data_IF_157079430713
#
_entry.id   IF_157079430713
#
_cell.length_a   1.000
_cell.length_b   1.000
_cell.length_c   1.000
_cell.angle_alpha   90.00
_cell.angle_beta   90.00
_cell.angle_gamma   90.00
#
_symmetry.space_group_name_H-M   'P 1'
#
loop_
_entity.id
_entity.type
_entity.pdbx_description
1 polymer ?
#
# COMPACT_ATOMS: atom_id res chain seq x y z
N UNK A 1 -3.67 -16.37 10.64
CA UNK A 1 -3.66 -15.04 10.43
C UNK A 1 -3.06 -13.50 10.98
N UNK A 2 -3.05 -13.03 10.32
CA UNK A 2 -2.19 -11.74 11.14
C UNK A 2 -2.32 -10.92 12.25
N UNK A 3 -1.82 -11.10 13.49
CA UNK A 3 -2.45 -10.28 14.78
C UNK A 3 -1.61 -8.80 14.88
N UNK A 4 -2.15 -8.21 16.08
CA UNK A 4 -1.31 -6.99 16.29
C UNK A 4 0.03 -7.30 16.92
N UNK A 5 0.57 -8.58 17.71
CA UNK A 5 1.42 -8.68 18.16
C UNK A 5 2.66 -8.89 16.63
N UNK A 6 2.33 -9.46 15.64
CA UNK A 6 2.80 -9.09 14.23
C UNK A 6 3.64 -7.75 14.26
N UNK A 7 2.09 -6.77 14.07
CA UNK A 7 2.35 -5.48 13.73
C UNK A 7 3.69 -4.87 14.47
N UNK A 8 3.14 -5.08 15.72
CA UNK A 8 3.90 -4.77 17.37
C UNK A 8 5.97 -5.59 16.96
N UNK A 9 5.85 -6.61 16.64
CA UNK A 9 7.22 -7.10 16.39
C UNK A 9 7.79 -6.41 14.98
N UNK A 10 6.80 -6.24 14.04
CA UNK A 10 7.18 -5.71 12.85
C UNK A 10 7.85 -4.07 13.16
N UNK A 11 7.18 -3.20 13.61
CA UNK A 11 7.07 -1.97 14.34
C UNK A 11 9.03 -1.79 15.21
N UNK A 12 9.01 -2.85 15.86
CA UNK A 12 10.30 -3.12 17.08
C UNK A 12 11.63 -3.25 15.65
N UNK A 13 10.68 -4.13 14.67
CA UNK A 13 11.98 -4.54 13.95
C UNK A 13 12.77 -3.58 12.64
N UNK A 14 11.93 -2.43 12.12
CA UNK A 14 12.00 -1.64 10.98
C UNK A 14 12.06 0.12 11.51
N UNK A 15 11.74 0.25 13.23
CA UNK A 15 11.32 1.84 13.56
C UNK A 15 12.54 2.74 13.09
N UNK A 16 13.78 1.95 13.22
CA UNK A 16 15.08 2.77 13.30
C UNK A 16 15.67 2.92 11.67
N UNK A 17 14.95 2.13 10.55
CA UNK A 17 15.25 2.47 8.98
C UNK A 17 14.25 2.79 8.07
N UNK A 18 12.99 3.00 8.99
CA UNK A 18 11.99 4.23 8.33
C UNK A 18 11.72 5.30 8.72
N UNK A 19 10.88 6.31 8.23
CA UNK A 19 10.45 7.38 8.72
C UNK A 19 9.13 7.19 9.55
N UNK A 20 9.29 8.12 10.78
CA UNK A 20 7.86 8.28 11.48
C UNK A 20 7.42 9.33 11.03
N UNK A 21 6.05 9.08 9.72
CA UNK A 21 6.11 9.80 9.39
C UNK A 21 4.48 10.45 9.49
N UNK A 22 4.28 11.93 9.23
CA UNK A 22 3.00 12.99 10.35
C UNK A 22 1.91 12.74 9.93
N UNK A 23 1.08 12.62 10.97
CA UNK A 23 -0.74 12.16 10.96
C UNK A 23 -0.61 13.96 11.22
N UNK A 24 -1.36 14.82 10.62
CA UNK A 24 -1.85 15.71 10.51
C UNK A 24 -3.19 16.56 10.64
N UNK A 25 -3.48 16.84 11.67
CA UNK A 25 -4.34 17.26 11.30
C UNK A 25 -5.25 18.61 10.48
N UNK A 26 -5.91 18.59 9.87
CA UNK A 26 -6.93 19.53 8.82
C UNK A 26 -8.02 19.86 8.79
N UNK A 27 -8.30 21.12 8.50
CA UNK A 27 -9.49 21.86 8.54
C UNK A 27 -10.03 20.76 7.59
N UNK A 28 -11.75 20.98 7.76
CA UNK A 28 -12.70 19.84 7.16
C UNK A 28 -14.30 20.28 7.50
N UNK A 29 -15.15 20.59 6.40
CA UNK A 29 -16.23 20.84 6.53
C UNK A 29 -17.69 20.29 8.08
N UNK A 30 -16.98 18.89 7.72
CA UNK A 30 -17.82 17.88 8.21
C UNK A 30 -18.05 17.27 9.29
N UNK A 31 -16.57 17.30 9.58
CA UNK A 31 -16.19 16.44 10.78
C UNK A 31 -14.69 17.03 11.12
N UNK A 32 -14.14 16.51 12.33
CA UNK A 32 -12.68 16.78 12.49
C UNK A 32 -11.66 15.44 11.79
N UNK A 33 -10.84 15.96 10.78
CA UNK A 33 -10.21 15.01 9.94
C UNK A 33 -8.73 14.95 10.24
N UNK A 34 -8.11 13.99 10.05
CA UNK A 34 -6.37 13.85 9.95
C UNK A 34 -6.01 13.38 8.86
N UNK A 35 -4.92 13.70 8.64
CA UNK A 35 -4.15 13.01 7.50
C UNK A 35 -2.87 12.63 7.70
N UNK A 36 -2.91 10.98 7.46
CA UNK A 36 -1.55 10.73 7.93
C UNK A 36 -0.71 10.07 6.35
N UNK A 37 0.27 10.96 6.55
CA UNK A 37 1.29 11.62 5.26
C UNK A 37 2.16 9.90 5.06
N UNK A 38 1.80 9.20 4.76
CA UNK A 38 2.38 8.03 4.03
C UNK A 38 3.23 8.45 3.20
N UNK A 39 2.97 9.30 2.03
CA UNK A 39 3.25 9.83 0.95
C UNK A 39 4.90 10.02 1.32
N UNK A 40 5.14 10.43 2.78
CA UNK A 40 6.47 10.98 3.15
C UNK A 40 7.65 9.67 3.52
N UNK A 41 7.24 8.59 3.33
CA UNK A 41 7.83 7.48 3.47
C UNK A 41 9.01 7.25 2.73
N UNK A 42 10.12 6.73 2.86
CA UNK A 42 11.14 6.36 2.01
C UNK A 42 10.21 5.66 0.96
N UNK A 43 10.83 6.24 -0.55
CA UNK A 43 10.51 5.17 -1.99
C UNK A 43 8.68 6.41 -2.10
N UNK A 44 8.78 6.87 -0.78
CA UNK A 44 7.09 7.96 -2.00
C UNK A 44 5.80 6.95 -1.59
N UNK A 45 5.87 5.58 -0.50
CA UNK A 45 4.98 5.09 0.00
C UNK A 45 5.29 4.89 1.20
N UNK A 46 3.86 3.82 1.58
CA UNK A 46 3.82 3.38 2.75
C UNK A 46 4.67 1.67 2.52
N UNK A 47 5.03 1.53 1.27
CA UNK A 47 5.62 0.42 1.04
C UNK A 47 6.70 -0.46 1.54
N UNK A 48 7.34 0.87 1.57
CA UNK A 48 8.92 0.48 2.38
C UNK A 48 8.83 -0.41 3.57
N UNK A 49 7.84 0.01 4.25
CA UNK A 49 7.32 -0.66 5.67
C UNK A 49 7.51 -1.80 5.32
N UNK A 50 6.31 -2.74 4.81
CA UNK A 50 6.31 -3.92 4.59
C UNK A 50 7.31 -4.46 3.49
N UNK A 51 7.97 -4.04 3.14
CA UNK A 51 9.47 -4.27 2.20
C UNK A 51 10.44 -4.84 3.02
N UNK A 52 10.18 -3.78 4.06
CA UNK A 52 11.75 -3.63 4.97
C UNK A 52 11.35 -5.03 5.99
N UNK A 53 10.28 -4.98 6.67
CA UNK A 53 10.03 -5.96 7.57
C UNK A 53 10.20 -7.14 6.95
N UNK A 54 10.19 -7.56 6.01
CA UNK A 54 9.92 -8.55 5.04
C UNK A 54 11.57 -9.16 5.16
N UNK A 55 11.88 -8.41 3.95
CA UNK A 55 13.87 -8.76 4.37
C UNK A 55 14.32 -9.02 5.60
N UNK A 56 13.92 -8.07 6.47
CA UNK A 56 15.01 -8.42 7.75
C UNK A 56 14.16 -9.41 8.81
N UNK A 57 12.59 -9.76 8.21
CA UNK A 57 12.44 -10.90 9.25
C UNK A 57 12.78 -11.86 8.51
N UNK A 58 13.48 -12.12 7.41
CA UNK A 58 13.92 -13.41 6.64
C UNK A 58 15.76 -13.81 7.14
N UNK A 59 15.72 -12.16 7.57
CA UNK A 59 17.14 -12.07 8.03
C UNK A 59 17.24 -12.42 9.54
N UNK A 60 16.48 -12.14 10.45
CA UNK A 60 16.37 -12.62 11.69
C UNK A 60 15.95 -14.03 11.50
N UNK A 61 15.19 -15.18 11.03
CA UNK A 61 15.01 -16.40 10.32
C UNK A 61 15.87 -17.28 10.29
N UNK A 62 17.07 -16.51 9.56
CA UNK A 62 18.14 -17.29 8.77
C UNK A 62 17.96 -17.77 7.56
N UNK A 63 16.70 -17.42 7.02
CA UNK A 63 15.92 -17.33 5.56
C UNK A 63 16.78 -16.82 4.58
N UNK A 64 17.33 -15.49 4.53
CA UNK A 64 18.18 -14.61 3.57
C UNK A 64 19.59 -15.04 3.73
N UNK A 65 19.69 -15.78 2.13
CA UNK A 65 21.25 -15.71 1.76
C UNK A 65 21.70 -14.19 1.59
N UNK A 66 22.65 -13.84 2.06
CA UNK A 66 23.27 -12.01 1.81
C UNK A 66 23.98 -12.14 0.23
N UNK A 67 24.50 -13.39 -0.06
CA UNK A 67 24.99 -13.54 -1.30
C UNK A 67 24.15 -13.44 -2.56
N UNK A 68 22.38 -14.09 -2.18
CA UNK A 68 21.40 -14.40 -3.08
C UNK A 68 20.74 -13.33 -3.23
N UNK A 69 20.58 -12.55 -1.67
CA UNK A 69 19.70 -11.95 -1.73
C UNK A 69 18.33 -12.06 -2.02
N UNK A 70 17.08 -10.77 -1.99
CA UNK A 70 15.65 -10.99 -2.20
C UNK A 70 15.18 -11.33 -4.07
N UNK A 71 14.20 -11.40 -3.92
CA UNK A 71 13.52 -11.59 -5.79
C UNK A 71 12.06 -10.94 -4.83
N UNK A 72 11.27 -10.26 -6.39
CA UNK A 72 9.89 -9.44 -5.83
C UNK A 72 9.78 -9.53 -7.82
N UNK A 73 8.42 -9.54 -7.72
CA UNK A 73 7.87 -8.50 -9.28
C UNK A 73 6.65 -7.86 -8.84
N UNK A 74 7.19 -6.47 -10.16
CA UNK A 74 6.35 -5.45 -9.29
C UNK A 74 7.39 -4.37 -10.40
N UNK A 75 7.18 -3.58 -11.31
CA UNK A 75 7.79 -2.77 -11.97
C UNK A 75 7.21 -1.30 -10.93
N UNK A 76 6.00 -0.64 -10.20
CA UNK A 76 5.69 0.09 -9.27
C UNK A 76 5.95 0.19 -8.19
N UNK A 77 5.06 0.43 -6.81
CA UNK A 77 5.76 0.67 -6.02
C UNK A 77 6.30 -0.55 -5.16
N UNK A 78 5.36 -1.69 -5.49
CA UNK A 78 6.48 -2.68 -4.48
C UNK A 78 7.50 -3.05 -4.90
N UNK A 79 8.45 -2.78 -6.18
CA UNK A 79 9.37 -3.10 -6.61
C UNK A 79 10.01 -2.34 -6.06
N UNK A 80 10.06 -1.03 -6.16
CA UNK A 80 10.89 0.34 -5.55
C UNK A 80 11.07 0.06 -4.07
N UNK A 81 9.86 -0.82 -3.46
CA UNK A 81 10.30 -0.40 -1.78
C UNK A 81 10.91 -1.68 -1.57
N UNK A 82 10.80 -2.66 -2.67
CA UNK A 82 11.89 -4.25 -2.54
C UNK A 82 13.53 -3.87 -3.02
N UNK A 83 13.37 -3.04 -3.81
CA UNK A 83 14.79 -2.37 -3.85
C UNK A 83 15.33 -1.85 -3.14
N UNK A 84 14.80 -1.23 -2.54
CA UNK A 84 14.72 -0.12 -1.63
C UNK A 84 15.79 -0.69 0.01
N UNK A 85 14.74 -1.81 -0.01
CA UNK A 85 14.61 -2.62 1.18
C UNK A 85 16.10 -3.70 1.42
N UNK A 86 16.17 -4.05 0.19
CA UNK A 86 17.50 -4.86 0.07
C UNK A 86 19.16 -3.93 -0.07
N UNK A 87 18.62 -2.54 -0.63
CA UNK A 87 20.06 -1.67 -0.74
C UNK A 87 19.79 -1.36 0.83
N UNK A 88 18.85 -1.08 1.54
CA UNK A 88 19.17 -1.13 3.06
C UNK A 88 19.64 -1.78 4.06
N UNK A 89 19.54 -3.13 3.55
CA UNK A 89 20.12 -4.56 4.32
C UNK A 89 21.31 -4.51 3.88
N UNK A 90 21.58 -4.37 2.76
CA UNK A 90 22.72 -4.92 1.92
C UNK A 90 22.87 -6.05 1.10
N UNK A 91 21.95 -6.63 1.14
CA UNK A 91 21.72 -7.51 0.23
C UNK A 91 21.56 -7.52 -1.23
N UNK A 92 21.64 -8.59 -2.08
CA UNK A 92 21.23 -8.30 -3.46
C UNK A 92 19.88 -8.06 -3.88
N UNK A 93 18.81 -7.48 -4.90
CA UNK A 93 17.49 -7.58 -5.51
C UNK A 93 17.31 -7.95 -6.92
N UNK A 94 16.64 -8.92 -7.21
CA UNK A 94 16.11 -8.79 -8.55
C UNK A 94 14.98 -8.81 -8.43
N UNK A 95 14.59 -7.38 -9.40
CA UNK A 95 12.78 -7.31 -9.65
C UNK A 95 12.58 -7.90 -10.57
N UNK A 96 11.67 -8.68 -10.83
CA UNK A 96 11.28 -9.13 -12.39
C UNK A 96 10.20 -8.39 -12.73
N UNK A 97 9.69 -7.63 -14.26
CA UNK A 97 8.82 -6.43 -15.02
C UNK A 97 8.65 -6.98 -16.29
N UNK A 98 7.29 -6.76 -16.80
CA UNK A 98 6.85 -6.95 -18.22
C UNK A 98 7.92 -6.04 -18.80
N UNK A 99 8.20 -6.94 -20.24
CA UNK A 99 8.65 -5.90 -21.17
C UNK A 99 8.45 -4.43 -21.39
N UNK A 100 6.63 -4.16 -20.84
CA UNK A 100 6.33 -3.10 -21.21
C UNK A 100 6.31 -2.14 -20.20
N UNK A 101 6.98 -2.28 -19.09
CA UNK A 101 7.35 -1.69 -17.95
C UNK A 101 7.96 -0.10 -18.89
N UNK A 102 7.28 0.84 -17.68
CA UNK A 102 8.14 2.42 -18.04
C UNK A 102 8.86 2.31 -17.94
N UNK A 103 10.13 3.01 -18.74
CA UNK A 103 11.49 3.18 -18.31
C UNK A 103 11.70 3.95 -17.33
N UNK A 104 10.88 4.84 -16.89
CA UNK A 104 10.85 5.76 -15.70
C UNK A 104 10.75 5.30 -14.38
N UNK A 105 10.24 4.23 -14.06
CA UNK A 105 9.72 2.97 -13.41
C UNK A 105 10.74 2.27 -12.98
N UNK A 106 11.63 1.44 -14.28
CA UNK A 106 12.34 0.93 -14.20
C UNK A 106 13.76 1.51 -13.92
N UNK A 107 14.53 3.05 -14.28
CA UNK A 107 15.36 3.49 -14.02
C UNK A 107 15.41 3.88 -12.01
N UNK A 108 14.11 4.09 -11.62
CA UNK A 108 14.41 3.76 -9.94
C UNK A 108 14.41 3.09 -9.20
N UNK A 109 13.77 1.33 -9.24
CA UNK A 109 14.38 0.58 -9.06
C UNK A 109 15.60 0.43 -9.18
N UNK A 110 16.38 0.87 -10.50
CA UNK A 110 18.00 0.29 -10.86
C UNK A 110 18.88 1.65 -9.76
N UNK A 111 18.13 2.66 -9.90
CA UNK A 111 18.95 3.38 -8.74
C UNK A 111 19.48 2.97 -7.34
N UNK A 112 18.55 1.97 -6.78
CA UNK A 112 18.81 1.39 -5.83
C UNK A 112 19.88 0.00 -5.76
N UNK A 113 20.04 -0.04 -6.76
CA UNK A 113 21.22 -1.08 -6.96
C UNK A 113 20.72 -2.47 -7.75
N UNK A 114 19.29 -2.55 -7.88
CA UNK A 114 18.22 -4.10 -7.97
C UNK A 114 18.94 -4.29 -9.41
N UNK A 115 19.55 -5.76 -9.35
CA UNK A 115 18.77 -6.13 -11.29
C UNK A 115 17.81 -6.07 -11.37
N UNK A 116 17.53 -6.03 -12.42
CA UNK A 116 15.59 -5.84 -13.23
C UNK A 116 15.92 -6.69 -14.61
N UNK A 117 15.41 -8.00 -14.32
CA UNK A 117 14.80 -8.36 -15.74
C UNK A 117 13.50 -8.19 -16.26
N UNK A 118 13.65 -8.16 -17.19
CA UNK A 118 11.99 -8.28 -18.51
C UNK A 118 11.81 -9.52 -18.59
N UNK A 119 10.37 -9.40 -18.29
CA UNK A 119 9.85 -11.25 -18.90
C UNK A 119 9.08 -11.11 -19.21
N UNK A 120 8.38 -11.41 -20.37
CA UNK A 120 7.03 -11.40 -20.87
C UNK A 120 6.74 -10.29 -21.13
N UNK A 121 5.15 -10.18 -21.73
CA UNK A 121 4.68 -9.07 -21.61
C UNK A 121 3.29 -8.22 -20.90
N UNK A 122 2.75 -9.03 -19.65
CA UNK A 122 2.37 -9.32 -18.79
C UNK A 122 2.88 -9.51 -17.17
N UNK A 123 2.22 -8.81 -16.38
CA UNK A 123 2.29 -9.23 -14.88
C UNK A 123 2.76 -10.60 -14.29
N UNK A 124 1.61 -10.99 -14.97
CA UNK A 124 1.46 -12.95 -14.27
C UNK A 124 2.79 -13.57 -14.75
N UNK A 125 3.38 -13.42 -15.91
CA UNK A 125 4.70 -13.80 -16.91
C UNK A 125 6.24 -13.46 -15.71
N UNK A 126 6.11 -11.73 -15.88
CA UNK A 126 7.06 -11.73 -14.62
C UNK A 126 7.00 -12.55 -13.23
N UNK A 127 5.57 -12.67 -12.44
CA UNK A 127 5.40 -13.21 -11.40
C UNK A 127 5.89 -14.47 -11.45
N UNK A 128 5.48 -15.12 -12.07
CA UNK A 128 5.98 -16.61 -12.39
C UNK A 128 7.50 -16.82 -12.48
N UNK A 129 8.02 -15.83 -12.94
CA UNK A 129 9.28 -15.79 -13.84
C UNK A 129 10.17 -15.80 -12.21
N UNK A 130 9.50 -14.87 -11.52
CA UNK A 130 9.97 -14.56 -10.27
C UNK A 130 9.93 -15.85 -9.08
N UNK A 131 8.88 -16.69 -8.97
CA UNK A 131 8.89 -17.17 -8.31
C UNK A 131 9.58 -18.49 -8.97
N UNK A 132 9.83 -18.82 -10.00
CA UNK A 132 10.91 -20.02 -10.56
C UNK A 132 12.32 -19.33 -10.52
N UNK A 133 13.07 -18.39 -10.16
CA UNK A 133 13.73 -17.81 -9.82
C UNK A 133 14.01 -17.90 -8.24
N UNK A 134 13.26 -17.56 -7.37
CA UNK A 134 13.65 -18.10 -5.75
C UNK A 134 13.48 -19.36 -5.57
N UNK A 135 13.02 -20.48 -6.30
CA UNK A 135 13.28 -21.76 -6.18
C UNK A 135 14.51 -22.43 -6.59
N UNK A 136 14.99 -21.40 -7.83
CA UNK A 136 16.14 -22.02 -8.19
C UNK A 136 17.03 -21.29 -7.39
N UNK A 137 17.10 -20.05 -7.40
CA UNK A 137 18.67 -19.68 -6.35
C UNK A 137 18.19 -19.57 -5.07
N UNK A 138 17.37 -19.69 -4.69
CA UNK A 138 16.97 -19.30 -2.71
C UNK A 138 16.63 -18.27 -2.41
N UNK A 139 16.63 -17.16 -3.19
CA UNK A 139 16.34 -16.13 -3.15
C UNK A 139 15.24 -15.83 -2.38
N UNK A 140 14.74 -14.69 -1.51
CA UNK A 140 13.77 -14.54 -0.39
C UNK A 140 12.81 -14.18 -1.46
N UNK A 141 11.49 -14.55 -1.61
CA UNK A 141 10.80 -13.99 -2.44
C UNK A 141 9.59 -13.07 -1.70
N UNK A 142 9.58 -11.84 -1.86
CA UNK A 142 8.89 -10.98 -1.61
C UNK A 142 7.43 -10.70 -2.44
N UNK A 143 6.61 -10.65 -1.77
CA UNK A 143 5.27 -10.39 -2.69
C UNK A 143 4.61 -9.08 -2.35
N UNK A 144 4.00 -8.42 -3.24
CA UNK A 144 3.32 -7.19 -3.47
C UNK A 144 2.68 -6.66 -1.97
N UNK A 145 1.85 -7.70 -1.62
CA UNK A 145 0.90 -7.37 -0.39
C UNK A 145 0.55 -8.91 0.10
N UNK A 146 0.75 -10.01 0.01
CA UNK A 146 -0.16 -11.53 1.20
C UNK A 146 0.86 -12.48 1.11
N UNK A 147 1.60 -11.37 1.85
CA UNK A 147 2.69 -11.89 2.79
C UNK A 147 2.72 -11.48 4.58
N UNK A 148 2.51 -12.35 5.54
CA UNK A 148 2.20 -11.51 6.99
C UNK A 148 3.16 -10.54 7.24
N UNK A 149 4.21 -10.71 7.14
CA UNK A 149 5.76 -9.66 7.58
C UNK A 149 5.66 -8.11 6.46
N UNK A 150 4.53 -8.57 5.29
CA UNK A 150 4.46 -7.35 3.86
C UNK A 150 3.70 -6.59 4.81
N UNK A 151 2.05 -7.38 5.26
CA UNK A 151 1.03 -6.93 6.08
C UNK A 151 1.35 -6.12 7.35
N UNK A 152 2.25 -7.00 8.15
CA UNK A 152 2.45 -6.48 9.40
C UNK A 152 2.96 -5.08 9.47
N UNK A 153 4.05 -5.07 8.41
CA UNK A 153 5.35 -4.12 8.39
C UNK A 153 4.57 -2.71 7.88
N UNK A 154 3.99 -2.94 7.21
CA UNK A 154 2.46 -2.08 6.50
C UNK A 154 1.61 -1.40 7.82
N UNK A 155 1.04 -2.46 8.77
CA UNK A 155 0.21 -2.20 9.81
C UNK A 155 0.73 -1.04 10.67
N UNK A 156 2.33 -0.79 11.00
CA UNK A 156 3.07 0.04 11.71
C UNK A 156 2.66 1.21 11.40
N UNK A 157 2.29 1.88 10.46
CA UNK A 157 1.44 3.34 10.63
C UNK A 157 0.53 3.77 11.32
N UNK A 158 -0.40 2.67 11.36
CA UNK A 158 -1.46 2.96 12.71
C UNK A 158 -0.96 2.92 13.63
N UNK A 159 -0.21 1.98 14.46
CA UNK A 159 0.06 2.68 15.86
C UNK A 159 0.58 4.16 16.00
N UNK A 160 1.64 4.62 14.92
CA UNK A 160 2.03 5.86 14.53
C UNK A 160 0.62 6.84 14.89
N UNK A 161 -0.20 7.14 13.58
CA UNK A 161 -1.49 7.31 14.09
C UNK A 161 -2.04 7.65 15.01
N UNK A 162 -1.86 6.48 15.76
CA UNK A 162 -3.25 6.28 16.77
C UNK A 162 -2.31 7.11 17.75
N UNK A 163 -0.89 6.64 17.66
CA UNK A 163 -0.72 7.66 19.16
C UNK A 163 -0.12 9.08 18.98
N UNK A 164 -0.24 9.40 18.06
CA UNK A 164 -0.29 11.07 17.33
C UNK A 164 -1.53 11.27 17.92
N UNK A 165 -2.85 10.69 17.39
CA UNK A 165 -4.00 11.14 18.12
C UNK A 165 -5.00 9.78 18.51
N UNK A 166 -4.65 9.48 19.65
CA UNK A 166 -5.64 8.80 20.09
C UNK A 166 -7.39 8.53 20.10
N UNK A 167 -7.86 9.94 19.84
CA UNK A 167 -8.94 9.86 19.47
C UNK A 167 -9.67 9.73 18.53
N UNK A 168 -8.69 9.13 17.45
CA UNK A 168 -9.34 8.42 16.06
C UNK A 168 -10.22 7.70 16.13
N UNK A 169 -12.12 7.68 15.92
CA UNK A 169 -12.73 6.80 15.91
C UNK A 169 -12.61 5.98 14.58
N UNK A 170 -12.28 6.72 13.31
CA UNK A 170 -12.49 6.21 12.14
C UNK A 170 -11.26 5.61 11.13
N UNK A 171 -10.60 4.65 10.33
CA UNK A 171 -9.49 4.71 9.65
C UNK A 171 -10.07 4.83 8.42
N UNK A 172 -9.66 5.35 6.90
CA UNK A 172 -9.87 5.41 5.62
C UNK A 172 -9.08 4.97 5.25
N UNK A 173 -9.31 4.05 3.89
CA UNK A 173 -7.70 3.20 3.87
C UNK A 173 -8.12 2.75 2.16
N UNK A 174 -7.48 3.12 1.13
CA UNK A 174 -7.04 2.79 -0.21
C UNK A 174 -6.60 1.57 -0.08
N UNK A 175 -7.47 0.44 -0.91
CA UNK A 175 -7.36 -0.90 -1.46
C UNK A 175 -7.38 -1.46 -2.96
N UNK A 176 -5.93 -1.71 -2.96
CA UNK A 176 -6.00 -2.86 -3.81
C UNK A 176 -5.53 -4.30 -3.18
N UNK A 177 -4.16 -4.70 -4.13
CA UNK A 177 -4.20 -6.18 -3.24
C UNK A 177 -4.81 -6.38 -1.26
N UNK A 178 -4.83 -5.15 -0.52
CA UNK A 178 -5.54 -5.78 0.61
C UNK A 178 -4.38 -5.60 2.03
N UNK A 179 -2.97 -5.67 1.17
CA UNK A 179 -2.14 -5.90 2.07
C UNK A 179 -1.75 -4.93 3.52
N UNK A 180 -1.86 -3.30 2.78
CA UNK A 180 -2.23 -2.40 3.64
C UNK A 180 -3.70 -2.48 4.64
N UNK A 181 -4.31 -2.78 4.26
CA UNK A 181 -5.95 -2.83 4.68
C UNK A 181 -5.44 -3.87 6.14
N UNK A 182 -5.10 -4.53 5.70
CA UNK A 182 -4.77 -6.10 6.59
C UNK A 182 -3.71 -5.67 7.48
N UNK A 183 -2.77 -4.90 7.50
CA UNK A 183 -2.04 -4.49 8.03
C UNK A 183 -2.78 -3.29 9.35
N UNK A 184 -3.66 -2.50 8.63
CA UNK A 184 -4.18 -1.55 9.30
C UNK A 184 -5.11 -2.34 10.59
N UNK A 185 -6.09 -3.14 10.11
CA UNK A 185 -6.87 -3.79 10.67
C UNK A 185 -6.30 -4.44 11.94
N UNK A 186 -5.34 -5.33 11.65
CA UNK A 186 -4.17 -6.70 12.58
C UNK A 186 -3.56 -4.78 13.82
N UNK A 187 -3.00 -3.93 13.29
CA UNK A 187 -2.39 -2.95 13.97
C UNK A 187 -3.75 -2.23 15.08
N UNK A 188 -4.92 -1.54 14.20
CA UNK A 188 -5.91 -1.56 14.99
C UNK A 188 -6.16 -2.36 16.00
N UNK A 189 -6.76 -3.57 16.01
CA UNK A 189 -7.62 -4.75 16.81
C UNK A 189 -8.75 -4.19 17.31
N UNK A 190 -9.62 -3.36 16.59
CA UNK A 190 -10.80 -3.23 17.12
C UNK A 190 -11.24 -1.87 17.79
N UNK A 191 -9.64 -1.21 17.77
CA UNK A 191 -9.50 0.19 18.56
C UNK A 191 -10.30 1.60 17.95
N UNK A 192 -10.10 1.36 16.42
CA UNK A 192 -10.90 2.41 15.59
C UNK A 192 -11.59 1.49 14.22
N UNK A 193 -12.90 1.88 13.87
CA UNK A 193 -12.95 1.18 12.81
C UNK A 193 -12.63 1.72 11.14
N UNK A 194 -12.25 0.71 10.93
CA UNK A 194 -12.03 0.95 9.24
C UNK A 194 -12.87 1.11 8.32
N UNK A 195 -12.83 2.23 7.05
CA UNK A 195 -13.49 1.75 5.78
C UNK A 195 -12.27 1.63 5.02
N UNK A 196 -12.75 0.52 3.94
CA UNK A 196 -12.23 0.31 2.74
C UNK A 196 -12.53 0.76 1.41
N UNK A 197 -11.58 1.25 0.90
CA UNK A 197 -12.36 2.71 -0.27
C UNK A 197 -11.31 1.55 -1.75
N UNK A 198 -12.75 1.57 -2.81
CA UNK A 198 -11.67 0.44 -3.49
C UNK A 198 -11.82 1.47 -4.64
N UNK A 199 -11.55 1.42 -5.98
CA UNK A 199 -12.39 2.49 -7.25
C UNK A 199 -13.19 0.96 -8.40
N UNK A 200 -14.54 2.03 -8.60
CA UNK A 200 -15.48 0.64 -8.74
C UNK A 200 -14.85 -0.07 -10.25
N UNK A 201 -13.90 0.24 -10.44
CA UNK A 201 -12.77 -0.41 -11.71
C UNK A 201 -11.95 -1.22 -11.42
N UNK A 202 -11.76 -1.14 -10.48
CA UNK A 202 -10.79 -2.74 -9.45
C UNK A 202 -11.51 -2.66 -8.41
N UNK A 203 -12.73 -3.65 -7.51
CA UNK A 203 -13.02 -3.76 -6.63
C UNK A 203 -12.81 -5.22 -5.96
N UNK A 204 -11.98 -5.39 -5.83
CA UNK A 204 -11.58 -6.65 -5.51
C UNK A 204 -11.88 -7.12 -4.22
N UNK A 205 -11.86 -6.65 -3.21
CA UNK A 205 -12.59 -6.96 -1.71
C UNK A 205 -13.88 -6.52 -1.85
N UNK A 206 -14.68 -5.75 -2.42
CA UNK A 206 -15.56 -6.08 -1.94
C UNK A 206 -16.47 -7.10 -3.53
N UNK A 207 -15.54 -7.22 -4.03
CA UNK A 207 -16.02 -8.68 -4.90
C UNK A 207 -16.26 -9.85 -3.89
N UNK A 208 -14.78 -9.63 -3.54
CA UNK A 208 -14.25 -10.85 -2.32
C UNK A 208 -15.71 -11.50 -0.64
N UNK A 209 -16.28 -10.38 -0.75
CA UNK A 209 -16.97 -10.25 0.35
C UNK A 209 -18.36 -10.28 -0.05
N UNK A 210 -18.79 -10.33 -1.15
CA UNK A 210 -20.17 -10.27 -1.77
C UNK A 210 -19.80 -12.36 -2.12
N UNK A 211 -18.97 -12.43 -2.54
CA UNK A 211 -18.56 -13.79 -2.93
C UNK A 211 -18.21 -14.55 -1.95
N UNK A 212 -17.70 -14.23 -0.26
CA UNK A 212 -17.43 -15.00 0.50
C UNK A 212 -16.19 -15.57 0.12
N UNK A 213 -15.80 -15.42 -0.92
CA UNK A 213 -14.00 -16.04 -0.97
C UNK A 213 -13.47 -14.98 -2.25
N UNK A 214 -12.01 -14.25 -2.20
CA UNK A 214 -11.64 -14.22 -3.21
C UNK A 214 -11.99 -14.38 -4.45
N UNK A 215 -11.83 -13.48 -5.06
CA UNK A 215 -11.97 -13.95 -7.00
C UNK A 215 -11.18 -12.97 -7.56
N UNK A 216 -11.16 -12.90 -9.11
CA UNK A 216 -10.97 -12.41 -10.08
C UNK A 216 -11.60 -11.50 -10.07
N UNK A 217 -11.21 -9.93 -10.61
CA UNK A 217 -12.24 -9.03 -10.97
C UNK A 217 -11.19 -8.31 -12.01
N UNK A 218 -12.17 -7.87 -13.21
CA UNK A 218 -10.99 -6.54 -14.07
C UNK A 218 -10.77 -5.79 -13.49
N UNK A 219 -9.67 -5.77 -13.92
CA UNK A 219 -9.15 -3.90 -13.64
C UNK A 219 -8.71 -3.16 -14.85
N UNK A 220 -9.27 -1.77 -14.43
CA UNK A 220 -9.16 -0.83 -15.49
C UNK A 220 -8.97 0.94 -14.26
N UNK A 221 -9.27 1.91 -15.04
CA UNK A 221 -9.44 2.90 -14.13
C UNK A 221 -7.80 3.23 -14.20
N UNK A 222 -8.43 4.95 -13.56
CA UNK A 222 -6.42 5.70 -13.65
C UNK A 222 -5.79 5.30 -12.37
N UNK A 223 -6.83 4.34 -11.43
CA UNK A 223 -5.84 3.77 -10.38
C UNK A 223 -5.20 2.52 -10.64
N UNK A 224 -5.50 1.82 -11.60
CA UNK A 224 -5.13 0.82 -12.06
C UNK A 224 -3.42 0.56 -11.68
N UNK A 225 -2.47 2.03 -11.95
CA UNK A 225 -1.21 1.62 -11.76
C UNK A 225 -0.64 1.43 -10.48
N UNK A 226 -1.58 1.56 -9.15
CA UNK A 226 -0.77 1.69 -7.88
C UNK A 226 -2.48 0.94 -7.10
N UNK A 227 -3.42 0.23 -7.62
CA UNK A 227 -4.70 -0.22 -6.90
C UNK A 227 -4.77 -1.66 -8.43
N UNK A 228 -3.78 -1.87 -8.95
CA UNK A 228 -3.94 -2.82 -9.89
C UNK A 228 -4.24 -4.39 -10.17
N UNK A 229 -4.55 -4.80 -8.02
CA UNK A 229 -4.64 -6.14 -8.20
C UNK A 229 -5.56 -6.50 -8.58
N UNK A 230 -5.60 -7.98 -9.30
CA UNK A 230 -6.97 -8.69 -10.05
C UNK A 230 -7.60 -9.61 -8.36
N UNK A 231 -7.18 -9.62 -7.64
CA UNK A 231 -7.50 -10.35 -6.68
C UNK A 231 -6.98 -9.98 -5.21
N UNK A 232 -7.83 -9.36 -4.46
CA UNK A 232 -7.56 -9.10 -2.57
C UNK A 232 -6.84 -10.57 -2.33
N UNK A 233 -6.07 -10.50 -1.37
CA UNK A 233 -4.82 -11.42 -0.64
C UNK A 233 -5.83 -12.06 0.38
N UNK A 234 -5.18 -13.43 0.39
CA UNK A 234 -6.47 -13.83 1.80
C UNK A 234 -6.11 -13.43 2.47
N UNK A 235 -5.02 -12.63 3.22
CA UNK A 235 -4.82 -12.62 4.58
C UNK A 235 -5.70 -11.33 4.79
N UNK A 236 -5.77 -10.86 3.68
CA UNK A 236 -6.83 -9.17 3.60
C UNK A 236 -8.15 -9.84 3.98
N UNK A 237 -8.38 -10.52 3.51
CA UNK A 237 -9.44 -10.90 3.12
C UNK A 237 -10.30 -11.70 4.60
N UNK A 238 -9.26 -12.28 5.17
CA UNK A 238 -10.13 -13.14 6.22
C UNK A 238 -9.99 -11.95 7.54
N UNK A 239 -9.06 -11.18 7.52
CA UNK A 239 -8.92 -10.16 9.05
C UNK A 239 -10.60 -8.88 8.11
N UNK A 240 -10.40 -9.03 6.89
CA UNK A 240 -11.46 -7.74 6.78
C UNK A 240 -12.88 -8.78 7.05
N UNK A 241 -13.07 -9.90 7.16
CA UNK A 241 -14.18 -10.76 7.24
C UNK A 241 -14.16 -10.43 9.14
N UNK A 242 -13.22 -10.99 9.49
CA UNK A 242 -13.01 -10.69 11.55
C UNK A 242 -13.31 -9.32 12.05
N UNK A 243 -12.82 -8.30 11.55
CA UNK A 243 -13.62 -7.08 11.83
C UNK A 243 -14.75 -6.44 11.19
N UNK A 244 -15.00 -7.39 10.18
CA UNK A 244 -16.61 -6.47 9.74
C UNK A 244 -16.21 -5.32 9.08
N UNK A 245 -15.49 -4.75 8.28
CA UNK A 245 -15.03 -3.89 7.56
C UNK A 245 -16.04 -3.57 6.88
N UNK A 246 -16.79 -1.72 6.41
CA UNK A 246 -17.56 -1.22 5.68
C UNK A 246 -16.45 -0.83 4.21
N UNK A 247 -16.77 -1.53 3.11
CA UNK A 247 -16.37 -1.22 1.95
C UNK A 247 -17.17 -0.30 1.12
N UNK A 248 -16.58 0.72 0.45
CA UNK A 248 -17.03 1.49 -0.30
C UNK A 248 -16.50 1.41 -1.87
N UNK A 249 -17.20 1.63 -2.54
CA UNK A 249 -16.33 2.32 -4.15
C UNK A 249 -16.17 3.75 -4.31
N UNK A 250 -15.34 4.00 -4.87
CA UNK A 250 -15.59 5.53 -5.50
C UNK A 250 -15.23 5.56 -7.42
N UNK A 251 -15.28 6.08 -8.14
CA UNK A 251 -15.19 5.79 -8.63
C UNK A 251 -14.31 7.21 -9.78
N UNK A 252 -13.45 7.00 -10.84
CA UNK A 252 -12.66 7.68 -11.55
C UNK A 252 -12.51 9.05 -11.61
N UNK A 253 -14.14 9.80 -11.51
CA UNK A 253 -14.07 11.08 -11.47
C UNK A 253 -13.83 11.76 -10.16
N UNK A 254 -14.38 10.99 -8.99
CA UNK A 254 -14.46 11.46 -7.71
C UNK A 254 -12.54 10.82 -7.13
N UNK A 255 -12.13 10.40 -7.63
CA UNK A 255 -10.48 10.39 -7.57
C UNK A 255 -9.91 11.02 -8.19
N UNK A 256 -9.75 11.62 -9.33
CA UNK A 256 -9.49 12.50 -9.93
C UNK A 256 -9.80 14.07 -9.03
N UNK A 257 -10.91 14.41 -8.54
CA UNK A 257 -11.47 15.46 -7.41
C UNK A 257 -10.61 15.33 -6.58
N UNK A 258 -10.85 14.10 -5.86
CA UNK A 258 -10.08 13.90 -4.70
C UNK A 258 -8.26 14.34 -4.44
N UNK A 259 -7.70 14.12 -5.75
CA UNK A 259 -6.32 14.46 -5.78
C UNK A 259 -6.13 15.77 -6.32
N UNK A 260 -6.96 16.47 -6.93
CA UNK A 260 -6.71 18.02 -7.13
C UNK A 260 -7.05 18.63 -5.74
N UNK A 261 -8.33 18.69 -4.68
CA UNK A 261 -8.38 19.02 -3.84
C UNK A 261 -7.04 18.80 -2.65
N UNK A 262 -6.98 17.55 -2.48
CA UNK A 262 -4.97 17.48 -2.00
C UNK A 262 -4.20 18.45 -2.33
N UNK A 263 -4.64 18.49 -3.50
CA UNK A 263 -2.81 19.48 -4.17
C UNK A 263 -3.13 20.78 -3.99
N UNK A 264 -4.76 21.32 -4.11
CA UNK A 264 -5.36 22.83 -4.10
C UNK A 264 -5.03 23.26 -2.56
N UNK A 265 -5.62 22.42 -1.26
CA UNK A 265 -5.69 22.56 -0.16
C UNK A 265 -4.79 22.27 0.86
N UNK A 266 -3.57 20.97 0.45
CA UNK A 266 -2.86 20.97 1.57
C UNK A 266 -1.48 20.73 0.38
N UNK A 267 -1.47 21.01 -0.98
CA UNK A 267 -0.47 20.59 -1.56
C UNK A 267 0.21 19.34 -1.35
N UNK A 268 -0.69 17.91 -1.27
CA UNK A 268 -0.32 16.72 -1.11
C UNK A 268 -0.42 16.51 -3.06
N UNK A 269 0.50 16.20 -3.16
CA UNK A 269 1.12 15.12 -4.34
C UNK A 269 0.71 13.98 -4.50
N UNK A 270 -0.59 13.40 -4.32
CA UNK A 270 -1.16 12.16 -4.19
C UNK A 270 -1.10 11.22 -5.58
N UNK A 271 -0.36 10.02 -5.28
CA UNK A 271 -1.33 9.31 -6.68
C UNK A 271 -2.89 8.77 -6.63
N UNK A 272 -2.89 8.52 -7.96
CA UNK A 272 -4.17 8.63 -7.93
C UNK A 272 -5.20 7.18 -7.35
N UNK A 273 -4.02 6.30 -6.52
CA UNK A 273 -4.74 4.93 -5.60
C UNK A 273 -4.82 5.59 -3.96
N UNK A 274 -3.90 6.41 -3.74
CA UNK A 274 -3.79 6.66 -2.32
C UNK A 274 -4.77 7.87 -2.48
N UNK A 275 -5.39 9.04 -3.60
CA UNK A 275 -6.74 9.82 -3.34
C UNK A 275 -7.60 9.19 -3.70
N UNK A 276 -7.96 7.87 -4.18
CA UNK A 276 -9.07 6.92 -3.69
C UNK A 276 -9.57 6.99 -2.12
N UNK A 277 -8.72 6.79 -1.03
CA UNK A 277 -9.28 6.91 0.46
C UNK A 277 -9.51 8.29 0.71
N UNK A 278 -9.05 9.76 -0.19
CA UNK A 278 -9.80 10.83 0.33
C UNK A 278 -11.22 11.07 -0.46
N UNK A 279 -11.12 10.49 -1.80
CA UNK A 279 -12.38 10.52 -2.14
C UNK A 279 -13.57 9.69 -1.74
N UNK A 280 -13.73 8.90 -0.86
CA UNK A 280 -14.61 8.76 -0.14
C UNK A 280 -15.51 9.58 0.79
N UNK A 281 -14.48 10.32 1.10
CA UNK A 281 -14.99 11.14 1.77
C UNK A 281 -15.55 12.48 1.05
N UNK A 282 -14.55 13.18 0.11
CA UNK A 282 -14.79 14.37 -0.68
C UNK A 282 -15.65 14.12 -1.80
N UNK A 283 -16.47 12.96 -1.89
CA UNK A 283 -17.50 12.73 -2.98
C UNK A 283 -18.71 11.95 -2.61
N UNK A 284 -18.53 12.27 -0.79
CA UNK A 284 -19.65 11.92 0.13
C UNK A 284 -20.08 10.69 0.19
N UNK A 285 -19.12 9.74 -0.82
CA UNK A 285 -19.68 8.12 -0.25
C UNK A 285 -19.36 7.71 1.26
N UNK A 286 -18.61 8.26 1.47
CA UNK A 286 -18.66 7.99 3.24
C UNK A 286 -19.11 9.41 3.77
N UNK A 287 -19.74 9.13 4.39
CA UNK A 287 -20.42 10.54 5.52
C UNK A 287 -20.09 10.25 6.96
N UNK A 288 -19.03 11.06 7.39
CA UNK A 288 -18.57 10.67 9.01
C UNK A 288 -19.97 11.47 9.71
N UNK A 289 -20.31 11.02 10.93
CA UNK A 289 -21.42 11.70 12.13
C UNK A 289 -20.77 13.10 12.36
N UNK A 290 -21.46 14.31 13.22
CA UNK A 290 -20.84 15.49 12.91
C UNK A 290 -19.45 15.74 13.79
N UNK A 291 -19.18 14.97 14.84
CA UNK A 291 -17.92 14.70 16.07
C UNK A 291 -17.00 13.38 15.36
N UNK A 292 -17.44 12.83 14.69
CA UNK A 292 -16.54 11.79 14.25
C UNK A 292 -14.97 12.06 13.68
N UNK A 293 -14.23 11.45 14.85
CA UNK A 293 -12.50 11.93 14.25
C UNK A 293 -12.03 10.68 13.31
N UNK A 294 -11.86 11.29 12.01
CA UNK A 294 -11.35 10.33 10.85
C UNK A 294 -9.86 10.83 10.39
N UNK A 295 -9.74 9.24 10.29
CA UNK A 295 -8.33 9.71 10.10
C UNK A 295 -8.17 9.07 8.23
N UNK A 296 -7.67 9.75 7.53
CA UNK A 296 -7.70 9.08 6.09
C UNK A 296 -5.86 8.44 5.66
N UNK A 297 -5.61 8.00 5.42
CA UNK A 297 -4.20 7.28 5.02
C UNK A 297 -4.12 7.40 3.71
N UNK A 298 -3.25 9.41 3.30
CA UNK A 298 -2.88 9.54 1.77
C UNK A 298 -1.11 8.34 1.81
N UNK A 299 -1.46 6.74 1.11
CA UNK A 299 -0.76 5.99 0.82
C UNK A 299 0.69 6.42 0.15
N UNK A 300 0.72 7.43 -0.71
CA UNK A 300 1.74 6.97 -1.96
C UNK A 300 1.55 8.25 -2.87
N UNK A 301 2.68 9.29 -3.30
CA UNK A 301 2.97 10.21 -4.13
C UNK A 301 3.62 9.88 -5.35
N UNK A 302 3.69 9.20 -5.46
CA UNK A 302 4.88 8.00 -7.20
C UNK A 302 4.27 8.67 -8.21
N UNK A 303 4.06 9.42 -8.79
CA UNK A 303 2.93 10.43 -9.73
C UNK A 303 3.78 11.44 -10.54
N UNK A 304 3.93 11.73 -11.27
CA UNK A 304 4.04 12.63 -12.11
C UNK A 304 4.00 14.40 -11.77
N UNK A 305 4.44 15.11 -11.21
CA UNK A 305 4.44 16.40 -11.09
C UNK A 305 3.09 16.85 -12.22
N UNK A 306 3.57 17.03 -13.07
CA UNK A 306 3.35 17.49 -14.30
C UNK A 306 1.15 17.12 -14.61
N UNK A 307 1.12 16.33 -14.40
CA UNK A 307 -0.33 15.52 -14.08
C UNK A 307 -0.81 16.66 -13.12
N UNK A 308 -0.70 17.07 -11.73
CA UNK A 308 -1.25 17.92 -10.77
C UNK A 308 -1.63 19.10 -11.41
N UNK A 309 -0.91 19.78 -12.38
CA UNK A 309 -1.23 21.15 -12.83
C UNK A 309 -2.68 21.12 -13.71
N UNK A 310 -3.11 20.13 -14.20
CA UNK A 310 -3.89 20.52 -15.39
C UNK A 310 -5.44 20.86 -14.85
N UNK A 311 -5.98 21.01 -13.80
CA UNK A 311 -6.72 21.92 -13.05
C UNK A 311 -7.25 22.99 -12.94
N UNK A 312 -6.53 24.03 -14.18
CA UNK A 312 -6.33 25.28 -13.78
C UNK A 312 -6.77 26.43 -15.00
N UNK A 313 -7.09 26.23 -15.63
CA UNK A 313 -7.52 27.39 -16.79
C UNK A 313 -8.93 27.66 -17.34
#
# INVERSE_FOLDING_TARGET
MITRDDVLAAHSRIRDHIRRTPTVQVAAPSAPLWIKCEFMQYTGCFKARGALNRVMAAQELGELDPQVGIVAASGGNAGLANAYAAARVGVPATVFVPETAPPVKVSRILAYGAEVRRVGTEYAEAYTAAIDFAEQSGAVFCHAYDQIEVAAGAGTLVDETIDDEPSIETVIVAVGGGGLLAGVLAGLDGRARVVAVEPTAAPTLNAALRAGTPVDVSVSGIAADSLGARCVGQIAFDVARRFGVESVLVDDSAIISAREQLWNEYRIAAEHGAAAAYAALSSGVYTPSRDERVAVLISGANTAPATLATGGS
#
